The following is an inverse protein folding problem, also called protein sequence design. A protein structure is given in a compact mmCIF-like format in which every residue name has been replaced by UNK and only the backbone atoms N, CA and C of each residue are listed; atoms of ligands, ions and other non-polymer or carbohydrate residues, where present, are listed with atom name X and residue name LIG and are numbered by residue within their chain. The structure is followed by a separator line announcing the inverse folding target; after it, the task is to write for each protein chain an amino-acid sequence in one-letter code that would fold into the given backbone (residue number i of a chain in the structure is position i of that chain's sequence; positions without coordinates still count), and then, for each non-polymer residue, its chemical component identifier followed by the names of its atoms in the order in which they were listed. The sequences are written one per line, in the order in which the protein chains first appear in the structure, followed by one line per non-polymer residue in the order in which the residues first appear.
data_IF_914071810001
#
_entry.id   IF_914071810001
#
_cell.length_a   1.000
_cell.length_b   1.000
_cell.length_c   1.000
_cell.angle_alpha   90.00
_cell.angle_beta   90.00
_cell.angle_gamma   90.00
#
_symmetry.space_group_name_H-M   'P 1'
#
loop_
_entity.id
_entity.type
_entity.pdbx_description
1 polymer ?
#
# COMPACT_ATOMS: atom_id res chain seq x y z
N UNK A 1 34.89 -33.56 31.98
CA UNK A 1 35.13 -35.03 31.55
C UNK A 1 33.09 -34.92 31.43
N UNK A 2 32.45 -34.75 29.76
CA UNK A 2 31.21 -35.43 29.22
C UNK A 2 31.46 -36.38 28.28
N UNK A 3 31.60 -37.27 27.84
CA UNK A 3 31.70 -38.54 26.42
C UNK A 3 30.63 -38.21 26.08
N UNK A 4 30.66 -37.87 24.46
CA UNK A 4 30.38 -38.09 23.56
C UNK A 4 29.91 -39.71 22.88
N UNK A 5 28.57 -39.55 22.90
CA UNK A 5 28.38 -41.36 22.62
C UNK A 5 27.70 -40.96 21.02
N UNK A 6 28.47 -41.46 20.47
CA UNK A 6 27.67 -41.38 18.85
C UNK A 6 27.39 -43.01 18.58
N UNK A 7 26.16 -42.79 18.22
CA UNK A 7 25.47 -44.36 17.79
C UNK A 7 25.12 -44.00 16.13
N UNK A 8 25.39 -45.07 15.18
CA UNK A 8 26.10 -45.58 14.02
C UNK A 8 23.83 -45.88 13.84
N UNK A 9 24.44 -44.91 12.47
CA UNK A 9 22.57 -44.71 11.45
C UNK A 9 22.93 -46.52 10.72
N UNK A 10 21.65 -47.27 10.76
CA UNK A 10 21.45 -48.28 10.18
C UNK A 10 21.18 -47.81 8.80
N UNK A 11 21.84 -48.79 7.71
CA UNK A 11 21.72 -48.62 6.13
C UNK A 11 20.08 -49.71 6.09
N UNK A 12 19.17 -49.09 5.62
CA UNK A 12 17.96 -49.83 5.30
C UNK A 12 18.31 -50.30 3.65
N UNK A 13 18.34 -51.90 3.60
CA UNK A 13 18.30 -51.92 2.13
C UNK A 13 16.68 -51.80 1.89
N UNK A 14 17.13 -51.85 0.15
CA UNK A 14 16.20 -51.24 -1.00
C UNK A 14 15.79 -52.37 -1.67
N UNK A 15 15.10 -53.07 -1.47
CA UNK A 15 14.09 -54.22 -2.14
C UNK A 15 14.00 -53.65 -3.81
N UNK A 16 14.22 -54.26 -4.43
CA UNK A 16 13.31 -54.05 -5.80
C UNK A 16 12.00 -54.70 -5.87
N UNK A 17 11.09 -53.63 -6.20
CA UNK A 17 9.83 -54.30 -6.45
C UNK A 17 9.99 -53.75 -8.12
N UNK A 18 9.31 -54.82 -8.45
CA UNK A 18 9.15 -55.09 -10.25
C UNK A 18 8.09 -54.52 -11.04
N UNK A 19 8.45 -53.17 -11.00
CA UNK A 19 7.34 -52.46 -12.00
C UNK A 19 6.79 -53.19 -12.93
N UNK A 20 5.29 -53.33 -12.39
CA UNK A 20 4.13 -53.95 -13.48
C UNK A 20 3.95 -52.48 -14.60
N UNK A 21 4.37 -52.86 -16.14
CA UNK A 21 4.27 -52.23 -17.02
C UNK A 21 3.06 -52.02 -17.62
N UNK A 22 2.22 -51.00 -17.35
CA UNK A 22 1.54 -50.45 -18.12
C UNK A 22 0.98 -50.14 -19.32
N UNK A 23 0.77 -50.92 -20.33
CA UNK A 23 0.61 -50.39 -21.49
C UNK A 23 -0.33 -49.32 -21.52
N UNK A 24 -0.10 -48.29 -21.89
CA UNK A 24 -1.02 -46.40 -22.23
C UNK A 24 -1.25 -46.98 -23.99
N UNK A 25 -2.14 -47.43 -23.95
CA UNK A 25 -2.62 -47.44 -25.20
C UNK A 25 -2.61 -45.63 -25.86
N UNK A 26 -1.85 -45.24 -26.50
CA UNK A 26 -1.79 -43.83 -26.45
C UNK A 26 -2.76 -43.40 -27.84
N UNK A 27 -3.56 -42.65 -27.51
CA UNK A 27 -4.28 -41.72 -28.07
C UNK A 27 -3.59 -40.72 -28.27
N UNK A 28 -3.24 -40.34 -29.75
CA UNK A 28 -2.31 -38.97 -30.46
C UNK A 28 -2.84 -37.54 -29.73
N UNK A 29 -2.25 -37.05 -29.09
CA UNK A 29 -2.56 -35.55 -28.02
C UNK A 29 -2.33 -34.97 -29.25
N UNK A 30 -3.98 -33.82 -30.08
CA UNK A 30 -4.04 -33.22 -30.88
C UNK A 30 -2.80 -31.91 -30.56
N UNK A 31 -2.48 -31.96 -31.06
CA UNK A 31 -0.85 -30.59 -30.93
C UNK A 31 -2.05 -29.29 -31.36
N UNK A 32 -2.27 -28.67 -30.04
CA UNK A 32 -2.57 -27.18 -29.74
C UNK A 32 -1.60 -26.45 -30.70
N UNK A 33 -2.20 -25.79 -31.64
CA UNK A 33 -1.46 -24.94 -32.13
C UNK A 33 -0.89 -23.49 -31.61
N UNK A 34 0.71 -23.31 -31.59
CA UNK A 34 1.03 -22.60 -30.78
C UNK A 34 0.63 -21.02 -31.05
N UNK A 35 0.23 -20.75 -32.20
CA UNK A 35 -0.56 -19.72 -32.04
C UNK A 35 -1.81 -19.48 -31.35
N UNK A 36 -2.35 -20.44 -30.88
CA UNK A 36 -3.08 -20.08 -29.59
C UNK A 36 -2.72 -19.83 -28.18
N UNK A 37 -1.96 -20.37 -28.03
CA UNK A 37 -0.75 -19.93 -26.62
C UNK A 37 0.11 -18.52 -26.31
N UNK A 38 0.43 -18.18 -27.84
CA UNK A 38 0.64 -16.91 -27.76
C UNK A 38 -0.04 -15.68 -27.46
N UNK A 39 -1.63 -16.21 -27.65
CA UNK A 39 -2.55 -14.78 -27.44
C UNK A 39 -3.07 -14.79 -26.33
N UNK A 40 -2.76 -15.85 -25.58
CA UNK A 40 -2.93 -15.77 -24.12
C UNK A 40 -1.92 -15.29 -23.17
N UNK A 41 -0.82 -15.18 -23.82
CA UNK A 41 0.42 -14.62 -23.19
C UNK A 41 0.31 -13.33 -22.81
N UNK A 42 -0.26 -12.68 -24.29
CA UNK A 42 0.00 -10.95 -24.10
C UNK A 42 -0.75 -10.55 -23.06
N UNK A 43 -1.71 -11.35 -23.05
CA UNK A 43 -2.71 -10.88 -21.94
C UNK A 43 -3.28 -10.36 -20.69
N UNK A 44 -1.75 -11.07 -20.13
CA UNK A 44 -1.25 -11.59 -18.60
C UNK A 44 0.30 -10.50 -18.52
N UNK A 45 0.48 -9.28 -19.26
CA UNK A 45 1.54 -8.51 -18.43
C UNK A 45 0.93 -6.96 -19.29
N UNK A 46 -0.86 -6.49 -19.15
CA UNK A 46 -0.33 -4.98 -18.83
C UNK A 46 -0.11 -5.02 -17.19
N UNK A 47 1.19 -4.38 -16.99
CA UNK A 47 1.10 -3.67 -16.30
C UNK A 47 0.66 -2.11 -15.85
N UNK A 48 0.31 -2.03 -14.63
CA UNK A 48 -0.79 -1.12 -14.85
C UNK A 48 0.20 0.39 -15.00
N UNK A 49 -0.16 1.20 -15.19
CA UNK A 49 0.47 2.36 -15.48
C UNK A 49 0.79 2.85 -14.51
N UNK A 50 1.61 3.43 -13.65
CA UNK A 50 1.66 4.16 -12.24
C UNK A 50 0.96 5.61 -12.24
N UNK A 51 -0.06 5.37 -11.19
CA UNK A 51 -0.44 6.59 -10.78
C UNK A 51 0.03 7.54 -10.32
N UNK A 52 0.98 7.80 -9.85
CA UNK A 52 1.96 9.26 -9.89
C UNK A 52 1.59 9.79 -11.06
N UNK A 53 1.81 11.02 -11.19
CA UNK A 53 1.62 12.26 -12.30
C UNK A 53 0.03 12.52 -13.08
N UNK A 54 -0.52 11.10 -12.63
CA UNK A 54 -2.11 11.25 -13.28
C UNK A 54 -3.04 11.52 -11.97
N UNK A 55 -4.64 11.43 -12.38
CA UNK A 55 -5.62 11.83 -11.52
C UNK A 55 -6.06 10.65 -10.85
N UNK A 56 -6.21 10.79 -9.62
CA UNK A 56 -6.42 9.67 -9.21
C UNK A 56 -7.92 9.37 -8.97
N UNK A 57 -7.67 7.49 -8.76
CA UNK A 57 -9.59 7.57 -9.64
C UNK A 57 -10.56 7.97 -8.07
N UNK A 58 -11.13 8.39 -8.89
CA UNK A 58 -12.74 8.97 -8.02
C UNK A 58 -13.10 7.56 -7.90
N UNK A 59 -13.89 7.77 -6.21
CA UNK A 59 -14.59 6.95 -5.83
C UNK A 59 -15.37 7.24 -4.72
N UNK A 60 -16.98 6.90 -4.17
CA UNK A 60 -17.80 6.76 -3.69
C UNK A 60 -18.00 5.69 -2.70
N UNK A 61 -18.07 5.95 -0.95
CA UNK A 61 -18.35 4.43 -0.40
C UNK A 61 -18.20 4.99 1.02
N UNK A 62 -19.37 3.86 1.35
CA UNK A 62 -19.46 4.15 3.06
C UNK A 62 -18.22 4.16 3.43
N UNK A 63 -17.77 5.29 4.61
CA UNK A 63 -17.04 5.35 6.12
C UNK A 63 -17.37 5.67 6.85
N UNK A 64 -17.00 5.08 8.07
CA UNK A 64 -16.97 5.30 9.26
C UNK A 64 -16.20 6.62 10.08
N UNK A 65 -16.96 7.32 10.58
CA UNK A 65 -16.51 8.67 11.46
C UNK A 65 -17.06 8.78 12.50
N UNK A 66 -16.47 9.05 13.64
CA UNK A 66 -17.01 9.65 14.80
C UNK A 66 -18.33 8.70 15.30
N UNK A 67 -17.94 7.46 15.06
CA UNK A 67 -18.50 6.56 15.31
C UNK A 67 -20.21 6.08 14.61
N UNK A 68 -20.31 7.14 13.14
CA UNK A 68 -20.97 7.16 12.36
C UNK A 68 -21.03 6.45 11.13
N UNK A 69 -21.96 6.07 10.48
CA UNK A 69 -21.51 5.56 9.33
C UNK A 69 -21.81 7.06 7.83
N UNK A 70 -21.09 7.28 7.50
CA UNK A 70 -21.07 8.44 6.68
C UNK A 70 -20.83 8.11 4.77
N UNK A 71 -21.15 8.97 4.06
CA UNK A 71 -20.56 8.58 2.59
C UNK A 71 -19.48 9.64 2.36
N UNK A 72 -18.27 9.38 1.51
CA UNK A 72 -17.25 9.69 1.46
C UNK A 72 -17.06 9.45 0.19
N UNK A 73 -16.75 10.91 -0.84
CA UNK A 73 -16.46 10.79 -2.00
C UNK A 73 -14.96 11.61 -2.26
N UNK A 74 -14.07 10.56 -3.10
CA UNK A 74 -12.87 11.63 -3.28
C UNK A 74 -12.60 12.72 -3.51
N UNK A 75 -13.41 13.24 -4.90
CA UNK A 75 -12.85 14.21 -5.24
C UNK A 75 -14.25 15.68 -4.19
N UNK A 76 -14.89 15.61 -3.17
CA UNK A 76 -15.19 16.21 -2.05
C UNK A 76 -13.88 17.01 -1.73
N UNK A 77 -12.66 16.48 -1.28
CA UNK A 77 -11.80 16.67 -0.74
C UNK A 77 -11.00 17.56 -1.96
N UNK A 78 -11.66 18.18 -3.22
CA UNK A 78 -10.84 18.68 -4.22
C UNK A 78 -10.57 19.85 -3.24
N UNK A 79 -9.70 21.24 -3.29
CA UNK A 79 -9.04 22.08 -2.67
C UNK A 79 -8.16 21.96 -1.49
N UNK A 80 -7.92 20.62 -1.74
CA UNK A 80 -6.95 19.85 -0.36
C UNK A 80 -6.34 19.03 -0.60
N UNK A 81 -4.78 18.52 0.17
CA UNK A 81 -4.31 17.28 -0.18
C UNK A 81 -4.77 16.38 0.78
N UNK A 82 -4.69 15.26 0.08
CA UNK A 82 -5.18 13.90 0.55
C UNK A 82 -4.17 13.10 0.91
N UNK A 83 -4.28 12.89 2.32
CA UNK A 83 -3.25 11.33 2.57
C UNK A 83 -4.25 10.09 2.40
N UNK A 84 -4.25 9.26 1.21
CA UNK A 84 -5.06 8.00 1.40
C UNK A 84 -4.31 6.74 1.45
N UNK A 85 -4.65 6.15 2.23
CA UNK A 85 -4.07 4.51 2.69
C UNK A 85 -4.43 3.75 2.85
N UNK A 86 -3.97 2.62 2.80
CA UNK A 86 -4.89 1.17 2.15
C UNK A 86 -4.29 0.29 3.32
N UNK A 87 -4.93 -0.43 4.09
CA UNK A 87 -4.40 -1.33 5.26
C UNK A 87 -5.44 -2.67 4.81
N UNK A 88 -4.69 -3.92 5.17
CA UNK A 88 -5.20 -5.40 4.77
C UNK A 88 -6.42 -5.42 5.22
N UNK A 89 -6.91 -5.38 6.73
CA UNK A 89 -8.03 -5.55 7.34
C UNK A 89 -7.50 -5.67 8.55
N UNK A 90 -9.24 -5.57 9.39
CA UNK A 90 -9.26 -5.29 10.60
C UNK A 90 -9.17 -6.16 11.98
N UNK A 91 -9.05 -5.77 12.71
CA UNK A 91 -8.41 -6.92 13.53
C UNK A 91 -7.24 -7.51 13.61
N UNK A 92 -6.37 -6.75 12.90
CA UNK A 92 -4.75 -7.80 13.04
C UNK A 92 -3.77 -7.00 13.40
N UNK A 93 -2.17 -7.11 13.24
CA UNK A 93 -1.57 -6.80 14.26
C UNK A 93 -0.86 -5.34 13.89
N UNK A 94 -0.25 -5.21 12.64
CA UNK A 94 -0.05 -3.93 12.09
C UNK A 94 -0.42 -3.49 11.88
N UNK A 95 -1.46 -3.06 11.06
CA UNK A 95 -2.68 -2.37 11.12
C UNK A 95 -2.81 -1.52 12.27
N UNK A 96 -3.81 -1.85 13.28
CA UNK A 96 -3.75 -0.28 14.47
C UNK A 96 -2.86 0.37 14.29
N UNK A 97 -1.29 -0.29 14.55
CA UNK A 97 -0.46 0.61 14.76
C UNK A 97 -0.31 1.73 13.72
N UNK A 98 -0.63 1.14 12.55
CA UNK A 98 -0.61 2.59 11.63
C UNK A 98 -1.65 3.66 12.30
N UNK A 99 -2.93 3.09 11.99
CA UNK A 99 -3.99 4.03 12.02
C UNK A 99 -4.06 4.83 13.34
N UNK A 100 -3.98 4.35 14.65
CA UNK A 100 -3.63 5.09 15.31
C UNK A 100 -2.92 5.88 15.83
N UNK A 101 -1.21 5.71 15.06
CA UNK A 101 -0.34 6.68 14.82
C UNK A 101 -0.40 8.13 13.86
N UNK A 102 -1.28 7.60 12.42
CA UNK A 102 -2.10 8.58 11.97
C UNK A 102 -2.40 9.49 12.66
N UNK A 103 -3.68 8.95 13.58
CA UNK A 103 -4.85 9.50 14.80
C UNK A 103 -4.11 10.74 15.51
N UNK A 104 -3.11 9.78 16.37
CA UNK A 104 -2.55 10.63 17.20
C UNK A 104 -1.70 11.87 16.35
N UNK A 105 -0.87 11.90 15.35
CA UNK A 105 -0.68 13.09 14.80
C UNK A 105 -1.45 13.72 13.51
N UNK A 106 -2.63 13.27 13.91
CA UNK A 106 -3.56 13.96 12.51
C UNK A 106 -3.21 15.66 12.81
N UNK A 107 -3.43 16.38 13.58
CA UNK A 107 -3.33 17.41 13.85
C UNK A 107 -2.14 18.08 13.40
N UNK A 108 -1.07 17.70 12.81
CA UNK A 108 -0.07 18.21 11.77
C UNK A 108 -0.49 17.77 10.80
N UNK A 109 -1.10 17.12 10.18
CA UNK A 109 -2.25 16.70 8.48
C UNK A 109 -2.40 18.06 8.63
N UNK A 110 -3.81 18.10 9.70
CA UNK A 110 -4.71 19.57 9.37
C UNK A 110 -3.81 20.83 9.38
N UNK A 111 -2.59 21.49 10.19
CA UNK A 111 -2.12 22.24 10.17
C UNK A 111 -0.87 22.36 8.59
N UNK A 112 -1.31 21.30 7.78
CA UNK A 112 -0.88 21.71 6.21
C UNK A 112 -1.90 21.65 5.23
N UNK A 113 -3.15 21.67 5.54
CA UNK A 113 -4.59 21.63 4.65
C UNK A 113 -4.46 20.24 4.36
N UNK A 114 -4.36 18.99 5.13
CA UNK A 114 -4.49 17.37 4.52
C UNK A 114 -5.07 16.83 5.15
N UNK A 115 -6.29 16.13 4.28
CA UNK A 115 -6.90 15.36 5.21
C UNK A 115 -6.60 13.62 4.89
N UNK A 116 -6.56 13.06 6.02
CA UNK A 116 -6.61 11.49 5.98
C UNK A 116 -7.89 10.60 6.20
N UNK A 117 -7.08 9.41 5.17
CA UNK A 117 -8.61 8.50 5.17
C UNK A 117 -7.85 7.45 4.75
N UNK A 118 -8.08 6.30 5.43
CA UNK A 118 -8.05 5.05 5.73
C UNK A 118 -9.18 4.21 4.88
N UNK A 119 -8.21 2.88 4.30
CA UNK A 119 -9.25 2.10 3.47
C UNK A 119 -8.81 0.83 3.70
N UNK A 120 -10.15 -0.22 3.75
CA UNK A 120 -9.90 -1.69 3.58
C UNK A 120 -10.74 -2.45 2.71
N UNK A 121 -10.68 -3.55 2.53
CA UNK A 121 -11.98 -4.29 2.22
C UNK A 121 -12.81 -4.99 3.38
N UNK A 122 -12.48 -4.70 4.70
CA UNK A 122 -13.90 -4.87 4.99
C UNK A 122 -15.34 -3.75 5.03
N UNK A 123 -16.06 -4.40 5.85
CA UNK A 123 -17.51 -3.64 5.87
C UNK A 123 -17.33 -2.64 6.94
N UNK A 124 -18.11 -1.46 6.28
CA UNK A 124 -18.26 -0.37 7.23
C UNK A 124 -18.82 -0.90 8.93
N UNK A 125 -19.08 -2.39 9.25
CA UNK A 125 -19.96 -2.59 10.30
C UNK A 125 -18.54 -3.58 11.01
N UNK A 126 -17.49 -3.71 10.31
CA UNK A 126 -16.20 -3.94 11.26
C UNK A 126 -15.52 -2.90 11.41
N UNK A 127 -15.45 -1.96 10.48
CA UNK A 127 -14.77 -0.89 11.54
C UNK A 127 -15.34 0.10 12.30
N UNK A 128 -16.52 -0.07 12.44
CA UNK A 128 -17.42 0.11 13.90
C UNK A 128 -17.02 -0.83 14.44
N UNK A 129 -17.31 -1.42 14.73
CA UNK A 129 -17.19 -2.68 16.23
C UNK A 129 -14.77 -2.55 16.13
N UNK A 130 -14.46 -2.47 15.36
CA UNK A 130 -12.90 -2.02 15.81
C UNK A 130 -12.80 -1.05 16.51
N UNK A 131 -13.17 0.33 15.75
CA UNK A 131 -13.24 1.57 16.38
C UNK A 131 -13.84 1.69 18.18
N UNK A 132 -14.91 1.07 18.57
CA UNK A 132 -15.65 0.99 19.66
C UNK A 132 -14.48 -0.46 20.80
N UNK A 133 -13.73 -0.99 20.04
CA UNK A 133 -12.55 -1.39 20.61
C UNK A 133 -11.77 -1.00 21.22
N UNK A 134 -11.02 -0.91 22.82
CA UNK A 134 -9.85 -0.39 22.78
C UNK A 134 -8.63 -0.90 22.74
N UNK A 135 -7.88 0.24 22.31
CA UNK A 135 -6.80 0.07 21.84
C UNK A 135 -5.87 -1.01 22.76
N UNK A 136 -6.20 -1.20 23.94
CA UNK A 136 -5.24 -1.89 25.16
C UNK A 136 -5.69 -3.51 24.75
N UNK A 137 -6.65 -3.91 23.54
CA UNK A 137 -7.29 -4.89 23.35
C UNK A 137 -7.35 -5.25 21.95
N UNK A 138 -6.10 -4.69 21.22
CA UNK A 138 -6.26 -5.09 20.06
C UNK A 138 -7.05 -3.67 18.71
N UNK A 139 -8.08 -3.05 19.55
CA UNK A 139 -8.76 -2.19 18.86
C UNK A 139 -8.24 -0.68 17.90
N UNK A 140 -8.87 0.14 17.47
CA UNK A 140 -8.07 1.33 17.16
C UNK A 140 -8.90 2.30 18.11
N UNK A 141 -9.78 2.15 18.91
CA UNK A 141 -10.51 3.69 19.72
C UNK A 141 -10.76 4.72 18.86
N UNK A 142 -11.46 5.52 19.41
CA UNK A 142 -11.84 6.63 18.43
C UNK A 142 -10.77 7.38 17.44
N UNK A 143 -11.10 7.19 16.22
CA UNK A 143 -10.00 8.20 15.31
C UNK A 143 -10.36 9.25 14.77
N UNK A 144 -9.51 10.05 14.21
CA UNK A 144 -9.41 11.39 14.33
C UNK A 144 -10.15 11.49 12.27
N UNK A 145 -10.07 10.39 12.01
CA UNK A 145 -10.26 10.68 10.30
C UNK A 145 -11.19 9.35 10.09
N UNK A 146 -11.93 9.45 8.82
CA UNK A 146 -12.60 8.19 8.44
C UNK A 146 -12.21 7.06 7.67
N UNK A 147 -12.62 5.83 8.27
CA UNK A 147 -12.02 4.31 7.74
C UNK A 147 -13.13 4.29 6.58
N UNK A 148 -12.64 4.10 5.32
CA UNK A 148 -13.53 4.02 4.12
C UNK A 148 -13.91 2.65 4.05
N UNK A 149 -14.74 1.72 3.76
CA UNK A 149 -14.92 0.04 3.67
C UNK A 149 -15.09 -0.20 1.96
N UNK A 150 -14.42 -0.52 1.48
CA UNK A 150 -13.73 -0.94 0.53
C UNK A 150 -14.63 -2.77 0.05
N UNK A 151 -15.93 -2.97 0.72
CA UNK A 151 -16.37 -4.44 0.35
C UNK A 151 -16.25 -5.23 -1.26
N UNK A 152 -16.25 -4.09 -1.98
CA UNK A 152 -16.51 -4.35 -3.47
C UNK A 152 -15.04 -4.47 -4.24
N UNK A 153 -14.01 -4.35 -3.33
CA UNK A 153 -12.60 -4.25 -3.71
C UNK A 153 -12.07 -3.65 -4.76
N UNK A 154 -13.30 -2.40 -4.91
CA UNK A 154 -13.43 -1.78 -6.43
C UNK A 154 -11.96 -0.38 -6.42
N UNK A 155 -12.08 0.15 -5.22
CA UNK A 155 -11.10 1.01 -4.65
C UNK A 155 -9.76 0.48 -4.76
N UNK A 156 -9.21 -0.29 -4.10
CA UNK A 156 -8.14 -1.49 -4.32
C UNK A 156 -7.74 -1.48 -5.10
N UNK A 157 -8.44 -2.27 -6.02
CA UNK A 157 -7.73 -2.79 -7.60
C UNK A 157 -7.91 -1.36 -8.59
N UNK A 158 -8.85 -0.03 -8.24
CA UNK A 158 -8.21 0.70 -9.01
C UNK A 158 -6.90 1.79 -9.10
N UNK A 159 -7.00 1.37 -7.74
CA UNK A 159 -5.36 2.43 -6.87
C UNK A 159 -3.99 0.80 -7.00
N UNK A 160 -4.42 -0.04 -7.68
CA UNK A 160 -3.35 -1.30 -7.61
C UNK A 160 -3.21 -2.04 -6.98
N UNK A 161 -3.42 -1.49 -5.56
CA UNK A 161 -2.53 -1.72 -4.60
C UNK A 161 -3.65 -3.58 -3.93
N UNK A 162 -4.82 -3.99 -4.84
CA UNK A 162 -5.36 -5.16 -4.17
C UNK A 162 -4.68 -6.59 -4.71
N UNK A 163 -4.28 -7.72 -3.59
CA UNK A 163 -3.55 -8.33 -3.65
C UNK A 163 -4.54 -9.51 -4.09
N UNK A 164 -3.54 -10.87 -4.99
CA UNK A 164 -4.10 -11.96 -4.80
C UNK A 164 -5.39 -12.55 -4.37
N UNK A 165 -4.66 -12.10 -2.69
CA UNK A 165 -5.28 -13.19 -1.95
C UNK A 165 -6.81 -12.09 -1.69
N UNK A 166 -7.26 -11.27 -2.17
CA UNK A 166 -8.31 -10.80 -2.10
C UNK A 166 -8.67 -9.17 -1.25
N UNK A 167 -7.14 -8.83 -0.36
CA UNK A 167 -6.66 -7.66 0.24
C UNK A 167 -6.06 -6.60 -0.07
N UNK A 168 -6.45 -5.81 0.82
CA UNK A 168 -5.36 -4.75 0.30
C UNK A 168 -3.94 -5.06 1.01
N UNK A 169 -3.05 -4.26 -0.28
CA UNK A 169 -1.72 -4.18 0.09
C UNK A 169 -1.62 -3.26 0.82
N UNK A 170 -0.06 -2.80 1.95
CA UNK A 170 -0.31 -1.28 2.41
C UNK A 170 0.06 0.08 1.30
N UNK A 171 -0.89 0.17 0.77
CA UNK A 171 -0.38 1.34 -0.30
C UNK A 171 -1.05 2.79 0.69
N UNK A 172 0.10 3.67 0.03
CA UNK A 172 -0.43 5.12 0.43
C UNK A 172 0.11 5.89 -0.81
N UNK A 173 -0.91 6.87 -0.89
CA UNK A 173 -1.06 7.68 -1.72
C UNK A 173 -1.54 9.31 -1.16
N UNK A 174 -0.27 10.22 -1.80
CA UNK A 174 -0.71 11.95 -1.08
C UNK A 174 -1.12 12.49 -2.41
N UNK A 175 -2.09 12.80 -2.56
CA UNK A 175 -2.65 13.43 -3.75
C UNK A 175 -3.06 15.01 -3.40
N UNK A 176 -2.86 15.60 -4.52
CA UNK A 176 -2.88 17.00 -4.40
C UNK A 176 -4.23 18.04 -4.44
N UNK A 177 -4.30 19.13 -4.21
CA UNK A 177 -5.38 19.49 -4.21
C UNK A 177 -6.28 19.62 -5.71
N UNK A 178 -5.31 19.66 -6.59
CA UNK A 178 -6.22 19.18 -8.02
C UNK A 178 -6.37 17.76 -8.24
N UNK A 179 -6.64 16.96 -6.92
CA UNK A 179 -6.16 15.72 -7.39
C UNK A 179 -5.73 14.49 -8.20
N UNK A 180 -4.07 15.47 -8.48
CA UNK A 180 -3.15 14.28 -8.86
C UNK A 180 -2.14 13.97 -8.16
N UNK A 181 -2.10 12.13 -7.99
CA UNK A 181 -1.23 11.74 -7.63
C UNK A 181 0.20 12.35 -7.03
N UNK A 182 0.88 12.50 -5.90
CA UNK A 182 2.30 13.35 -6.44
C UNK A 182 3.31 11.80 -5.21
N UNK A 183 2.30 11.40 -4.93
CA UNK A 183 3.25 10.23 -4.03
C UNK A 183 2.88 8.56 -4.15
N UNK A 184 3.20 7.99 -3.91
CA UNK A 184 2.91 6.49 -3.90
C UNK A 184 4.37 5.71 -3.25
N UNK A 185 3.66 4.69 -1.98
CA UNK A 185 4.31 3.95 -1.75
C UNK A 185 3.55 2.84 -1.58
N UNK A 186 3.89 1.42 -1.86
CA UNK A 186 2.91 0.32 -1.42
C UNK A 186 4.56 -1.15 -0.55
N UNK A 187 3.71 -0.84 0.66
CA UNK A 187 4.93 -1.73 1.28
C UNK A 187 3.95 -3.38 1.45
N UNK A 188 4.47 -4.31 1.41
CA UNK A 188 4.08 -5.34 1.56
C UNK A 188 3.18 -5.77 3.03
N UNK A 189 2.67 -6.57 3.33
CA UNK A 189 1.46 -6.98 4.63
C UNK A 189 2.58 -7.11 5.85
N UNK A 190 3.57 -7.13 6.11
CA UNK A 190 4.48 -7.69 7.20
C UNK A 190 5.02 -6.49 8.17
N UNK A 191 5.34 -5.42 7.67
CA UNK A 191 5.39 -4.19 8.18
C UNK A 191 4.93 -2.92 7.28
N UNK A 192 4.70 -1.64 8.62
CA UNK A 192 4.41 -0.98 8.89
C UNK A 192 5.07 0.40 8.15
N UNK A 193 3.99 1.35 7.79
CA UNK A 193 4.57 2.85 7.07
C UNK A 193 4.99 3.64 8.15
N UNK A 194 5.82 4.74 8.13
CA UNK A 194 6.24 6.04 8.61
C UNK A 194 5.07 6.89 8.45
N UNK A 195 4.77 7.56 9.56
CA UNK A 195 3.87 8.89 9.60
C UNK A 195 4.57 10.03 9.40
N UNK A 196 6.07 9.77 9.91
CA UNK A 196 7.06 11.05 9.85
C UNK A 196 7.45 11.26 8.51
N UNK A 197 7.58 10.13 7.67
CA UNK A 197 8.62 10.29 6.50
C UNK A 197 7.05 10.13 5.46
N UNK A 198 5.75 10.48 5.91
CA UNK A 198 4.40 10.50 4.88
C UNK A 198 4.41 12.32 5.15
N UNK A 199 4.37 13.05 6.33
CA UNK A 199 4.33 14.31 6.50
C UNK A 199 5.30 15.13 5.48
N UNK A 200 7.05 13.93 6.04
CA UNK A 200 8.02 15.01 5.30
C UNK A 200 7.67 15.08 4.00
N UNK A 201 7.76 13.94 3.39
CA UNK A 201 6.83 13.62 1.99
C UNK A 201 5.61 14.97 1.26
N UNK A 202 4.70 14.72 2.10
CA UNK A 202 3.86 16.17 1.81
C UNK A 202 4.31 17.34 2.29
N UNK A 203 5.26 17.22 3.14
CA UNK A 203 5.52 19.27 2.66
C UNK A 203 6.52 19.38 2.08
N UNK A 204 7.79 18.67 1.53
CA UNK A 204 8.38 18.68 -0.02
C UNK A 204 7.21 18.93 -1.15
N UNK A 205 6.16 18.23 -0.89
CA UNK A 205 5.64 17.82 -2.38
C UNK A 205 4.69 19.81 -2.18
N UNK A 206 4.19 20.27 -0.87
CA UNK A 206 3.97 21.35 -0.66
C UNK A 206 4.81 22.18 -1.58
N UNK A 207 6.02 22.13 -0.53
CA UNK A 207 7.27 23.59 -0.66
C UNK A 207 7.37 23.53 -2.46
N UNK A 208 7.44 22.26 -3.38
CA UNK A 208 7.82 22.33 -4.20
C UNK A 208 6.44 23.17 -5.46
N UNK A 209 5.41 22.84 -5.06
CA UNK A 209 4.41 23.08 -5.66
C UNK A 209 4.00 25.01 -5.06
N UNK A 210 4.29 25.32 -4.33
CA UNK A 210 4.61 26.76 -4.05
C UNK A 210 5.65 27.74 -4.45
N UNK A 211 6.79 26.69 -5.03
CA UNK A 211 8.02 27.34 -5.63
C UNK A 211 8.82 26.20 -6.28
N UNK A 212 8.16 26.73 -7.70
CA UNK A 212 8.24 25.93 -8.98
C UNK A 212 9.78 26.25 -9.27
N UNK A 213 10.14 27.44 -9.24
CA UNK A 213 12.11 27.54 -9.37
C UNK A 213 12.52 26.09 -8.93
N UNK A 214 12.55 25.69 -7.31
CA UNK A 214 13.55 25.33 -6.58
C UNK A 214 12.78 23.47 -6.88
N UNK A 215 13.90 22.81 -6.37
CA UNK A 215 13.81 21.62 -5.90
C UNK A 215 14.44 20.82 -4.99
N UNK A 216 13.74 19.82 -4.12
CA UNK A 216 14.17 19.58 -2.89
C UNK A 216 15.04 17.89 -3.33
N UNK A 217 15.96 18.47 -2.46
CA UNK A 217 17.21 17.49 -3.08
C UNK A 217 16.77 15.79 -1.96
N UNK A 218 17.29 14.75 -1.55
CA UNK A 218 17.02 14.12 -1.20
C UNK A 218 17.05 14.31 0.56
N UNK A 219 16.01 13.45 0.70
CA UNK A 219 15.55 14.03 2.20
C UNK A 219 15.75 15.26 2.80
N UNK A 220 15.02 16.01 1.96
CA UNK A 220 14.80 17.17 2.27
C UNK A 220 13.67 17.21 3.99
N UNK A 221 14.08 18.29 4.60
CA UNK A 221 12.75 18.72 5.84
C UNK A 221 12.63 20.12 5.28
N UNK A 222 11.61 20.54 5.97
CA UNK A 222 11.39 21.95 6.26
C UNK A 222 12.46 22.92 6.91
N UNK A 223 12.56 23.79 6.07
CA UNK A 223 13.99 24.56 6.80
C UNK A 223 15.36 23.95 6.12
N UNK A 224 15.58 22.63 5.52
CA UNK A 224 16.60 22.24 4.70
C UNK A 224 16.67 23.42 3.29
N UNK A 225 18.04 23.58 3.25
CA UNK A 225 18.54 24.24 1.59
C UNK A 225 17.58 23.54 0.41
N UNK A 226 17.79 24.05 -0.54
CA UNK A 226 16.83 23.82 -1.73
C UNK A 226 17.51 23.84 -2.81
N UNK A 227 17.30 23.85 -3.77
CA UNK A 227 18.21 23.57 -5.28
C UNK A 227 17.47 24.27 -6.33
N UNK A 228 18.35 24.64 -7.25
CA UNK A 228 18.07 25.84 -8.64
C UNK A 228 17.83 24.60 -9.62
N UNK A 229 17.04 23.61 -10.28
CA UNK A 229 16.87 23.19 -11.25
C UNK A 229 17.53 23.45 -12.74
N UNK A 230 18.71 24.26 -12.73
CA UNK A 230 19.45 24.72 -13.19
C UNK A 230 21.36 24.43 -13.20
N UNK A 231 22.10 23.83 -14.69
CA UNK A 231 23.35 24.13 -14.62
C UNK A 231 24.32 24.68 -13.82
N UNK A 232 23.53 25.67 -13.33
CA UNK A 232 24.74 26.87 -12.82
C UNK A 232 24.09 27.00 -11.53
N UNK A 233 22.90 26.84 -11.19
CA UNK A 233 22.13 27.20 -10.22
C UNK A 233 22.51 26.12 -8.97
N UNK A 234 22.37 25.26 -9.91
CA UNK A 234 22.47 23.47 -8.77
C UNK A 234 24.19 23.48 -8.22
N UNK A 235 25.13 24.41 -8.61
CA UNK A 235 26.40 23.95 -8.15
C UNK A 235 26.48 25.19 -6.91
N UNK A 236 25.45 26.33 -6.54
CA UNK A 236 25.63 26.75 -5.39
C UNK A 236 25.36 25.54 -4.36
N UNK A 237 24.30 25.01 -4.68
CA UNK A 237 24.21 23.62 -3.60
C UNK A 237 24.88 22.42 -3.33
N UNK A 238 25.80 22.29 -4.75
CA UNK A 238 26.77 21.42 -4.09
C UNK A 238 28.06 21.57 -3.50
N UNK A 239 28.44 23.08 -3.89
CA UNK A 239 29.17 23.33 -3.17
C UNK A 239 29.04 23.74 -1.61
N UNK A 240 28.13 23.54 -0.72
CA UNK A 240 27.32 23.84 0.11
C UNK A 240 26.98 22.33 1.37
N UNK A 241 27.35 21.43 0.07
CA UNK A 241 27.43 19.90 1.30
C UNK A 241 28.38 19.36 1.21
#
# INVERSE_FOLDING_TARGET
MASSVCMPVAAASLRSTQAARVAFKGQPLKAVPLRAARKQISTLCKAAAPLVGSTAPDFSATAVFDQEFIDVKLSQYRGKYVVLFFYPLDFTFVCPTEITAFSDRHDEFKAVDTEVLGVSVDSQFSHLAWIQTDRKEGGVGDLKYPLVADLKKEISEAFGVLSPDGIALRGLFIIDKEGVVQHATVNNLAFGRSVEETLRTLQAIQYVQANPDEVCPAGWKPGSKTMKPDPKGSKEYFAAI
#
